data_IF_502136203021
#
_entry.id   IF_502136203021
#
_cell.length_a   1.000
_cell.length_b   1.000
_cell.length_c   1.000
_cell.angle_alpha   90.00
_cell.angle_beta   90.00
_cell.angle_gamma   90.00
#
_symmetry.space_group_name_H-M   'P 1'
#
loop_
_entity.id
_entity.type
_entity.pdbx_description
1 polymer ?
#
# COMPACT_ATOMS: atom_id res chain seq x y z
N UNK A 1 7.57 -12.79 28.27
CA UNK A 1 5.71 -12.73 27.69
C UNK A 1 5.99 -12.70 26.27
N UNK A 2 4.54 -12.40 25.90
CA UNK A 2 4.20 -12.94 24.46
C UNK A 2 3.41 -11.59 24.07
N UNK A 3 3.53 -10.92 22.57
CA UNK A 3 3.53 -9.87 22.34
C UNK A 3 2.51 -10.38 20.62
N UNK A 4 1.30 -9.33 20.22
CA UNK A 4 0.60 -9.93 19.51
C UNK A 4 0.87 -8.32 18.41
N UNK A 5 1.85 -7.73 18.60
CA UNK A 5 2.19 -6.48 18.19
C UNK A 5 3.17 -7.14 16.45
N UNK A 6 2.61 -6.43 15.71
CA UNK A 6 3.13 -6.69 14.46
C UNK A 6 4.07 -6.40 14.02
N UNK A 7 4.88 -6.62 13.71
CA UNK A 7 6.49 -6.62 13.16
C UNK A 7 6.74 -7.21 12.22
N UNK A 8 7.99 -6.53 11.60
CA UNK A 8 8.58 -6.93 9.83
C UNK A 8 10.28 -7.33 10.62
N UNK A 9 10.87 -7.78 9.80
CA UNK A 9 11.78 -8.24 9.94
C UNK A 9 12.84 -6.99 9.70
N UNK A 10 12.82 -6.36 8.89
CA UNK A 10 13.44 -5.03 8.57
C UNK A 10 13.64 -4.02 9.92
N UNK A 11 13.08 -4.46 10.84
CA UNK A 11 12.59 -3.16 12.03
C UNK A 11 13.66 -3.90 12.88
N UNK A 12 14.28 -5.01 12.83
CA UNK A 12 15.39 -5.59 14.01
C UNK A 12 16.88 -4.85 14.02
N UNK A 13 17.17 -3.89 12.73
CA UNK A 13 18.39 -3.40 12.86
C UNK A 13 18.32 -2.01 13.54
N UNK A 14 16.85 -1.30 12.90
CA UNK A 14 16.34 0.16 13.20
C UNK A 14 16.35 -0.28 14.86
N UNK A 15 15.96 -1.22 15.21
CA UNK A 15 15.53 -1.17 17.21
C UNK A 15 16.77 -1.69 18.06
N UNK A 16 17.67 -2.79 17.05
CA UNK A 16 19.62 -2.65 17.70
C UNK A 16 19.99 -1.63 17.58
N UNK A 17 19.59 -0.66 16.48
CA UNK A 17 20.71 0.53 16.55
C UNK A 17 20.54 1.31 17.98
N UNK A 18 18.86 1.59 17.72
CA UNK A 18 18.16 2.43 19.26
C UNK A 18 18.77 1.95 20.69
N UNK A 19 18.28 0.57 20.52
CA UNK A 19 18.45 -0.19 21.95
C UNK A 19 20.08 0.05 22.69
N UNK A 20 21.28 -0.23 21.30
CA UNK A 20 22.63 0.30 21.32
C UNK A 20 22.80 1.92 21.51
N UNK A 21 22.41 2.56 21.28
CA UNK A 21 22.03 4.05 21.74
C UNK A 21 22.63 4.75 20.47
N UNK A 22 22.85 4.26 19.32
CA UNK A 22 23.19 4.21 17.81
C UNK A 22 22.32 4.89 17.43
N UNK A 23 23.20 6.18 16.49
CA UNK A 23 22.14 6.65 15.60
C UNK A 23 21.71 5.71 14.46
N UNK A 24 20.41 5.70 14.26
CA UNK A 24 19.62 5.24 12.79
C UNK A 24 19.51 6.15 11.88
N UNK A 25 20.55 5.48 10.27
CA UNK A 25 20.17 6.00 9.62
C UNK A 25 19.12 6.72 8.28
N UNK A 26 19.05 7.81 8.17
CA UNK A 26 17.81 8.32 7.45
C UNK A 26 17.01 7.50 6.34
N UNK A 27 18.06 6.53 5.70
CA UNK A 27 17.62 5.48 4.98
C UNK A 27 16.75 4.36 5.03
N UNK A 28 17.14 4.07 6.61
CA UNK A 28 16.01 3.47 7.30
C UNK A 28 14.52 3.48 7.51
N UNK A 29 13.65 2.89 6.58
CA UNK A 29 12.13 3.18 6.92
C UNK A 29 11.45 2.59 7.61
N UNK A 30 12.19 1.48 8.50
CA UNK A 30 11.32 1.16 9.51
C UNK A 30 11.31 1.19 10.83
N UNK A 31 10.39 0.75 11.78
CA UNK A 31 10.04 1.07 13.05
C UNK A 31 10.88 0.73 14.43
N UNK A 32 11.46 1.32 15.48
CA UNK A 32 11.82 0.88 16.32
C UNK A 32 10.71 0.18 17.17
N UNK A 33 10.79 -1.46 17.27
CA UNK A 33 10.42 -1.82 18.57
C UNK A 33 10.97 -2.13 19.56
N UNK A 34 11.81 -1.48 20.20
CA UNK A 34 12.11 -0.86 21.96
C UNK A 34 11.24 -1.02 22.95
N UNK A 35 10.25 -0.26 22.65
CA UNK A 35 9.24 0.27 23.34
C UNK A 35 8.70 -0.67 23.56
N UNK A 36 7.89 -1.70 22.37
CA UNK A 36 7.01 -2.86 22.37
C UNK A 36 7.89 -4.02 23.44
N UNK A 37 9.28 -4.02 23.11
CA UNK A 37 9.86 -5.21 23.95
C UNK A 37 10.14 -4.92 25.25
N UNK A 38 10.18 -3.85 25.36
CA UNK A 38 10.42 -3.45 27.28
C UNK A 38 8.53 -3.78 27.54
N UNK A 39 7.44 -3.72 27.19
CA UNK A 39 6.08 -3.75 27.27
C UNK A 39 5.63 -2.32 27.88
N UNK A 40 6.17 -0.62 27.41
CA UNK A 40 6.23 0.64 27.61
C UNK A 40 4.55 0.80 26.91
N UNK A 41 4.82 -0.04 25.48
CA UNK A 41 3.70 0.40 24.66
C UNK A 41 3.10 -1.01 24.30
N UNK A 42 2.12 -0.89 23.56
CA UNK A 42 1.30 -2.18 22.85
C UNK A 42 1.66 -2.96 21.93
N UNK A 43 2.20 -1.65 20.71
CA UNK A 43 2.33 -1.81 19.15
C UNK A 43 2.92 -0.66 18.88
N UNK A 44 3.65 -0.32 17.82
CA UNK A 44 4.43 0.13 17.02
C UNK A 44 4.04 0.81 15.85
N UNK A 45 2.81 0.11 14.96
CA UNK A 45 2.20 -0.31 13.99
C UNK A 45 0.92 -0.48 13.74
N UNK A 46 -0.10 -0.13 13.34
CA UNK A 46 -1.75 -0.94 12.66
C UNK A 46 -1.36 -1.89 11.76
N UNK A 47 -0.55 -1.82 10.78
CA UNK A 47 -0.22 -2.86 9.69
C UNK A 47 1.13 -3.26 9.54
N UNK A 48 1.21 -4.25 8.22
CA UNK A 48 2.38 -4.34 8.10
C UNK A 48 2.45 -4.63 6.18
N UNK A 49 3.30 -4.22 5.35
CA UNK A 49 2.98 -4.61 3.77
C UNK A 49 4.31 -5.33 3.55
N UNK A 50 3.99 -6.99 2.98
CA UNK A 50 4.82 -7.71 3.01
C UNK A 50 4.45 -7.74 0.93
N UNK A 51 5.90 -7.58 0.31
CA UNK A 51 6.32 -7.88 -0.80
C UNK A 51 6.49 -9.24 -1.37
N UNK A 52 6.19 -9.79 -2.63
CA UNK A 52 7.06 -10.96 -3.01
C UNK A 52 6.84 -11.12 -4.41
N UNK A 53 8.10 -10.41 -4.64
CA UNK A 53 8.17 -10.29 -6.34
C UNK A 53 9.67 -11.64 -7.04
N UNK A 54 9.36 -12.76 -7.10
CA UNK A 54 10.00 -13.79 -6.99
C UNK A 54 10.60 -14.24 -8.67
N UNK A 55 9.75 -13.64 -9.27
CA UNK A 55 10.06 -14.15 -11.13
C UNK A 55 9.33 -12.77 -11.81
N UNK A 56 9.79 -12.22 -13.44
CA UNK A 56 9.31 -10.88 -13.91
C UNK A 56 8.10 -11.58 -14.67
N UNK A 57 7.96 -13.04 -14.52
CA UNK A 57 6.44 -13.26 -15.29
C UNK A 57 5.60 -14.09 -14.45
N UNK A 58 5.98 -14.67 -13.46
CA UNK A 58 5.22 -15.41 -12.37
C UNK A 58 4.50 -14.75 -11.32
N UNK A 59 4.93 -14.52 -10.26
CA UNK A 59 4.24 -13.55 -9.03
C UNK A 59 4.97 -12.61 -8.69
N UNK A 60 4.27 -11.59 -8.69
CA UNK A 60 4.33 -9.89 -7.88
C UNK A 60 3.04 -9.90 -7.11
N UNK A 61 3.22 -10.09 -5.66
CA UNK A 61 2.27 -10.18 -5.22
C UNK A 61 2.60 -8.94 -3.83
N UNK A 62 1.79 -8.53 -3.33
CA UNK A 62 1.63 -7.10 -2.24
C UNK A 62 0.49 -7.95 -1.11
N UNK A 63 0.90 -7.77 -0.04
CA UNK A 63 -0.04 -8.38 1.09
C UNK A 63 0.16 -7.45 2.12
N UNK A 64 -0.90 -7.26 2.44
CA UNK A 64 -1.07 -5.90 3.77
C UNK A 64 -1.64 -6.98 4.79
N UNK A 65 -1.19 -7.11 5.92
CA UNK A 65 -1.72 -7.92 7.40
C UNK A 65 -1.85 -6.24 8.30
N UNK A 66 -3.18 -6.50 8.77
CA UNK A 66 -3.78 -5.54 9.91
C UNK A 66 -3.50 -6.82 10.95
N UNK A 67 -4.38 -6.17 12.59
CA UNK A 67 -4.85 -7.38 13.85
C UNK A 67 -5.89 -8.01 13.17
N UNK A 68 -6.77 -7.64 12.32
CA UNK A 68 -7.75 -8.52 11.86
C UNK A 68 -7.74 -9.01 10.39
N UNK A 69 -7.37 -8.37 9.64
CA UNK A 69 -7.15 -8.53 8.26
C UNK A 69 -6.17 -8.94 7.49
N UNK A 70 -5.77 -9.87 6.39
CA UNK A 70 -5.19 -10.21 5.25
C UNK A 70 -5.67 -9.87 4.01
N UNK A 71 -4.86 -8.77 3.01
CA UNK A 71 -5.22 -8.74 1.97
C UNK A 71 -3.86 -8.84 1.15
N UNK A 72 -4.25 -9.93 -0.05
CA UNK A 72 -3.18 -10.26 -0.65
C UNK A 72 -3.62 -9.50 -2.52
N UNK A 73 -3.24 -8.92 -2.96
CA UNK A 73 -3.44 -8.73 -4.45
C UNK A 73 -2.20 -9.17 -5.34
N UNK A 74 -2.71 -9.78 -6.49
CA UNK A 74 -1.73 -9.66 -7.54
C UNK A 74 -1.77 -9.54 -8.62
N UNK A 75 -0.37 -8.86 -9.15
CA UNK A 75 0.00 -7.38 -10.38
C UNK A 75 -1.54 -8.24 -11.47
N UNK A 76 -1.76 -7.46 -12.27
CA UNK A 76 -2.93 -7.79 -12.52
C UNK A 76 -3.57 -8.74 -13.34
N UNK A 77 -3.90 -9.42 -12.08
CA UNK A 77 -5.37 -10.43 -11.82
C UNK A 77 -6.24 -10.10 -11.46
N UNK A 78 -7.35 -10.91 -11.83
CA UNK A 78 -8.84 -10.58 -11.34
C UNK A 78 -9.21 -11.10 -10.00
N UNK A 79 -8.41 -12.37 -9.69
CA UNK A 79 -8.25 -12.78 -8.16
C UNK A 79 -7.61 -12.23 -7.54
N UNK A 80 -7.48 -12.30 -6.16
CA UNK A 80 -6.61 -12.17 -5.00
C UNK A 80 -7.03 -12.51 -4.07
N UNK A 81 -6.79 -12.49 -2.52
CA UNK A 81 -6.79 -13.06 -0.91
C UNK A 81 -7.54 -12.03 0.03
N UNK A 82 -8.34 -12.38 0.45
CA UNK A 82 -8.86 -11.55 1.47
C UNK A 82 -9.46 -12.53 2.97
N UNK A 83 -8.74 -12.22 3.94
CA UNK A 83 -9.09 -13.05 5.13
C UNK A 83 -9.22 -12.74 6.32
N UNK A 84 -10.42 -12.94 7.15
CA UNK A 84 -10.71 -11.99 8.53
C UNK A 84 -10.37 -12.99 9.35
N UNK A 85 -8.79 -12.59 10.04
CA UNK A 85 -7.78 -13.23 11.21
C UNK A 85 -8.40 -13.96 12.33
N UNK A 86 -9.70 -13.16 12.98
CA UNK A 86 -9.97 -13.17 13.99
C UNK A 86 -11.12 -14.39 13.66
N UNK A 87 -12.12 -14.26 12.86
CA UNK A 87 -13.38 -15.61 12.36
C UNK A 87 -12.44 -16.40 12.04
N UNK A 88 -11.27 -16.95 11.23
CA UNK A 88 -10.42 -17.88 10.11
C UNK A 88 -9.27 -17.42 10.15
N UNK A 89 -8.54 -18.05 11.48
CA UNK A 89 -7.16 -17.58 12.25
C UNK A 89 -6.47 -18.44 10.93
N UNK A 90 -7.44 -19.53 10.76
CA UNK A 90 -6.30 -20.70 9.47
C UNK A 90 -6.53 -20.17 7.95
N UNK A 91 -7.04 -19.13 7.88
CA UNK A 91 -6.96 -18.29 6.51
C UNK A 91 -7.96 -19.24 5.46
N UNK A 92 -8.90 -19.69 5.70
CA UNK A 92 -9.43 -21.19 4.76
C UNK A 92 -10.75 -20.45 4.16
N UNK A 93 -11.47 -19.09 4.10
CA UNK A 93 -12.36 -18.85 3.63
C UNK A 93 -11.74 -17.23 3.20
N UNK A 94 -11.22 -17.72 1.86
CA UNK A 94 -11.33 -16.24 1.23
C UNK A 94 -12.68 -15.42 0.74
N UNK A 95 -12.50 -14.36 1.04
CA UNK A 95 -13.50 -13.32 1.24
C UNK A 95 -13.22 -12.43 -0.50
N UNK A 96 -12.42 -12.62 -1.01
CA UNK A 96 -12.07 -11.55 -2.00
C UNK A 96 -13.47 -11.23 -2.73
N UNK A 97 -14.66 -12.63 -3.86
CA UNK A 97 -15.24 -12.33 -4.86
C UNK A 97 -16.28 -12.38 -3.51
N UNK A 98 -16.80 -12.35 -2.11
CA UNK A 98 -18.06 -12.15 -1.40
C UNK A 98 -18.57 -10.66 -1.74
N UNK A 99 -20.00 -11.06 -2.13
CA UNK A 99 -20.20 -9.52 -2.00
C UNK A 99 -20.91 -8.65 -0.89
N UNK A 100 -20.72 -9.24 0.50
CA UNK A 100 -21.05 -8.53 1.76
C UNK A 100 -19.33 -7.76 1.82
N UNK A 101 -18.29 -8.25 1.39
CA UNK A 101 -17.27 -7.92 1.96
C UNK A 101 -16.96 -7.07 1.12
N UNK A 102 -17.60 -6.91 0.05
CA UNK A 102 -16.72 -5.88 -1.35
C UNK A 102 -16.33 -4.24 -0.79
N UNK A 103 -16.79 -3.55 -0.40
CA UNK A 103 -16.50 -2.79 0.69
C UNK A 103 -15.11 -3.06 1.85
N UNK A 104 -14.98 -4.04 2.33
CA UNK A 104 -14.11 -4.10 3.26
C UNK A 104 -13.01 -4.34 2.58
N UNK A 105 -13.15 -5.19 1.04
CA UNK A 105 -11.80 -5.22 -0.05
C UNK A 105 -11.73 -3.78 -0.70
N UNK A 106 -12.54 -3.00 -0.83
CA UNK A 106 -12.10 -1.61 -1.25
C UNK A 106 -11.41 -0.81 -0.10
N UNK A 107 -11.76 -0.76 1.13
CA UNK A 107 -11.57 0.14 2.17
C UNK A 107 -9.82 -0.46 2.21
N UNK A 108 -9.45 -2.00 2.36
CA UNK A 108 -8.26 -2.57 2.34
C UNK A 108 -7.40 -2.43 1.21
N UNK A 109 -8.08 -2.35 0.11
CA UNK A 109 -6.98 -1.98 -0.91
C UNK A 109 -6.64 -0.51 -1.34
N UNK A 110 -7.55 0.54 -0.30
CA UNK A 110 -7.19 1.71 -0.53
C UNK A 110 -6.09 1.84 0.98
N UNK A 111 -6.57 1.50 1.79
CA UNK A 111 -5.10 1.21 3.24
C UNK A 111 -3.83 0.83 2.81
N UNK A 112 -4.13 -0.50 1.71
CA UNK A 112 -3.02 -0.55 1.02
C UNK A 112 -2.04 0.30 0.38
N UNK A 113 -2.74 0.75 -0.50
CA UNK A 113 -1.65 2.27 -1.12
C UNK A 113 -1.63 3.27 -0.43
N UNK A 114 -2.26 3.62 0.94
CA UNK A 114 -1.30 4.46 2.01
C UNK A 114 -0.56 4.53 2.73
N UNK A 115 -0.66 2.66 3.11
CA UNK A 115 0.80 2.38 3.96
C UNK A 115 2.04 1.90 2.82
N UNK A 116 1.83 2.29 1.56
CA UNK A 116 2.88 2.03 0.80
C UNK A 116 3.43 3.22 0.06
N UNK A 117 2.17 4.70 0.56
CA UNK A 117 2.74 5.93 0.27
C UNK A 117 3.46 6.31 1.53
N UNK A 118 2.97 6.06 2.64
CA UNK A 118 3.76 5.68 4.30
C UNK A 118 5.55 5.40 4.13
N UNK A 119 5.24 4.36 3.21
CA UNK A 119 6.93 3.78 3.44
C UNK A 119 7.80 4.62 2.06
N UNK A 120 7.36 5.17 1.16
CA UNK A 120 8.03 6.17 0.03
C UNK A 120 8.47 7.39 1.30
N UNK A 121 9.94 7.23 0.89
CA UNK A 121 10.83 8.46 1.63
C UNK A 121 9.94 9.78 2.22
N UNK A 122 9.72 10.06 3.00
CA UNK A 122 9.07 11.61 3.59
C UNK A 122 10.31 12.85 3.24
N UNK A 123 10.06 14.25 2.46
CA UNK A 123 10.68 14.78 2.29
C UNK A 123 11.34 15.78 3.20
N UNK A 124 12.84 15.25 3.78
CA UNK A 124 13.35 16.68 4.29
C UNK A 124 13.57 17.72 3.10
N UNK A 125 13.50 18.84 4.21
CA UNK A 125 13.97 20.21 3.35
C UNK A 125 15.48 19.74 2.64
N UNK A 126 16.08 19.28 2.61
CA UNK A 126 17.64 18.59 1.95
C UNK A 126 16.43 17.91 0.41
N UNK A 127 15.85 17.01 0.63
CA UNK A 127 15.22 15.96 -0.45
C UNK A 127 14.57 17.43 -1.28
N UNK A 128 13.39 17.66 -0.87
CA UNK A 128 12.90 19.08 -1.67
C UNK A 128 13.77 19.76 -2.49
N UNK A 129 15.10 20.22 -2.26
CA UNK A 129 15.69 20.60 -2.92
C UNK A 129 16.21 20.13 -4.42
N UNK A 130 15.96 18.75 -4.38
CA UNK A 130 16.38 18.15 -5.75
C UNK A 130 15.49 18.30 -7.14
N UNK A 131 16.34 18.82 -8.00
CA UNK A 131 15.27 19.15 -9.22
C UNK A 131 13.93 18.00 -9.78
N UNK A 132 14.46 16.52 -8.87
CA UNK A 132 13.66 15.56 -9.43
C UNK A 132 12.13 15.29 -8.70
N UNK A 133 12.82 15.68 -7.47
CA UNK A 133 11.74 15.37 -6.35
C UNK A 133 10.76 17.18 -5.95
N UNK A 134 9.30 16.39 -6.21
CA UNK A 134 8.20 17.76 -5.93
C UNK A 134 7.03 17.21 -5.28
N UNK A 135 6.45 18.22 -4.57
CA UNK A 135 4.86 17.57 -3.91
C UNK A 135 4.10 17.06 -4.57
N UNK A 136 3.81 17.17 -5.99
CA UNK A 136 2.84 16.00 -6.79
C UNK A 136 4.11 14.61 -6.73
N UNK A 137 4.76 13.96 -6.51
CA UNK A 137 5.37 12.87 -6.10
C UNK A 137 4.76 11.74 -5.03
N UNK A 138 3.83 12.67 -4.09
CA UNK A 138 2.94 11.93 -3.00
C UNK A 138 1.36 11.79 -3.90
N UNK A 139 1.31 12.14 -4.29
CA UNK A 139 -0.18 12.47 -5.51
C UNK A 139 0.02 10.97 -5.68
N UNK A 140 -0.81 9.87 -5.98
CA UNK A 140 -1.03 8.78 -6.77
C UNK A 140 -2.47 9.46 -7.91
N UNK A 141 -2.25 9.16 -9.12
CA UNK A 141 -3.34 9.20 -10.30
C UNK A 141 -3.12 8.07 -10.82
N UNK A 142 -4.45 7.76 -11.80
CA UNK A 142 -4.59 7.11 -13.13
C UNK A 142 -5.79 7.44 -13.36
N UNK A 143 -5.68 7.79 -14.87
CA UNK A 143 -6.52 7.72 -15.69
C UNK A 143 -6.71 6.21 -16.61
N UNK A 144 -7.78 6.04 -16.83
CA UNK A 144 -8.42 4.71 -16.93
C UNK A 144 -9.36 4.85 -17.90
N UNK A 145 -9.89 5.30 -19.12
CA UNK A 145 -11.11 5.34 -19.76
C UNK A 145 -11.61 6.82 -19.31
N UNK A 146 -12.94 6.99 -19.20
CA UNK A 146 -13.44 7.87 -18.74
C UNK A 146 -13.09 8.39 -17.23
N UNK A 147 -12.75 7.82 -17.03
CA UNK A 147 -12.04 7.68 -15.02
C UNK A 147 -11.02 8.11 -14.70
N UNK A 148 -10.61 9.05 -14.10
CA UNK A 148 -9.70 9.50 -13.24
C UNK A 148 -9.39 9.26 -11.82
N UNK A 149 -8.69 8.09 -11.34
CA UNK A 149 -8.26 8.37 -9.48
C UNK A 149 -7.70 9.15 -9.47
N UNK A 150 -7.42 9.57 -8.05
CA UNK A 150 -6.50 10.77 -7.28
C UNK A 150 -6.75 10.32 -5.78
N UNK A 151 -5.19 9.83 -5.69
CA UNK A 151 -4.73 9.95 -4.18
C UNK A 151 -4.07 10.66 -3.54
N UNK A 152 -4.11 11.69 -2.96
CA UNK A 152 -3.20 12.18 -1.88
C UNK A 152 -3.81 12.56 -1.05
N UNK A 153 -2.82 12.01 0.35
CA UNK A 153 -3.44 12.49 1.78
C UNK A 153 -2.52 13.55 2.45
N UNK A 154 -1.45 13.79 2.20
CA UNK A 154 -1.18 14.99 2.19
C UNK A 154 -1.72 16.37 2.68
N UNK A 155 -3.09 16.36 1.21
CA UNK A 155 -3.95 17.39 1.19
C UNK A 155 -5.21 16.76 1.30
N UNK A 156 -5.44 15.89 2.11
CA UNK A 156 -6.82 15.33 2.42
C UNK A 156 -7.55 14.93 0.78
N UNK A 157 -6.93 14.85 0.01
CA UNK A 157 -7.66 14.99 -1.67
C UNK A 157 -7.50 13.35 -2.06
N UNK A 158 -8.81 13.03 -1.89
CA UNK A 158 -9.56 11.76 -2.78
C UNK A 158 -10.62 11.78 -3.83
N UNK A 159 -10.43 11.51 -5.04
CA UNK A 159 -11.56 12.29 -5.93
C UNK A 159 -11.26 10.83 -6.62
N UNK A 160 -12.31 10.67 -7.30
CA UNK A 160 -13.04 9.99 -8.29
C UNK A 160 -13.81 10.80 -9.35
N UNK A 161 -13.03 11.32 -10.75
CA UNK A 161 -13.42 11.66 -11.56
C UNK A 161 -13.76 11.20 -12.80
N UNK A 162 -15.11 11.41 -13.07
CA UNK A 162 -15.97 10.84 -14.33
C UNK A 162 -16.15 12.40 -15.44
N UNK A 163 -15.16 11.66 -16.60
CA UNK A 163 -14.15 12.87 -17.68
C UNK A 163 -15.08 12.43 -18.34
N UNK A 164 -16.39 11.87 -18.56
CA UNK A 164 -17.38 11.22 -19.78
C UNK A 164 -16.72 10.59 -20.46
N UNK A 165 -17.22 11.69 -22.12
CA UNK A 165 -16.48 10.99 -23.39
C UNK A 165 -15.83 11.82 -24.00
N UNK A 166 -15.45 13.05 -23.68
CA UNK A 166 -14.83 13.93 -24.24
C UNK A 166 -13.54 13.89 -23.12
N UNK A 167 -12.40 13.91 -24.13
CA UNK A 167 -11.06 13.71 -23.63
C UNK A 167 -10.94 15.73 -23.26
N UNK A 168 -10.44 15.64 -21.86
CA UNK A 168 -9.64 16.95 -21.51
C UNK A 168 -11.16 17.68 -20.69
N UNK A 169 -12.03 17.19 -20.28
CA UNK A 169 -13.38 17.62 -19.94
C UNK A 169 -12.82 17.52 -18.32
N UNK A 170 -12.96 18.62 -17.55
CA UNK A 170 -12.50 18.88 -16.32
C UNK A 170 -13.09 17.77 -15.15
N UNK A 171 -14.41 17.10 -15.64
CA UNK A 171 -14.76 16.16 -15.07
C UNK A 171 -15.70 16.24 -14.10
N UNK A 172 -16.99 15.32 -13.54
CA UNK A 172 -17.38 15.39 -12.44
C UNK A 172 -16.49 14.39 -10.98
N UNK A 173 -16.43 15.32 -9.99
CA UNK A 173 -15.75 14.13 -9.14
C UNK A 173 -17.45 13.60 -8.24
N UNK A 174 -16.64 12.05 -7.97
CA UNK A 174 -17.92 11.20 -7.74
C UNK A 174 -17.15 10.34 -6.49
N UNK A 175 -15.87 10.92 -5.72
CA UNK A 175 -15.52 10.52 -4.79
C UNK A 175 -16.80 9.95 -3.67
N UNK A 176 -17.61 10.97 -3.05
CA UNK A 176 -18.67 10.56 -2.23
C UNK A 176 -19.67 9.98 -3.30
N UNK A 177 -19.46 9.87 -3.91
CA UNK A 177 -21.45 9.03 -4.39
C UNK A 177 -21.13 7.76 -4.17
N UNK A 178 -22.35 7.04 -3.26
CA UNK A 178 -22.48 6.05 -3.49
C UNK A 178 -22.71 4.80 -4.35
N UNK A 179 -23.26 5.40 -5.47
CA UNK A 179 -23.34 4.29 -6.43
C UNK A 179 -22.13 4.33 -7.02
N UNK A 180 -20.94 5.06 -6.87
CA UNK A 180 -19.81 4.63 -7.72
C UNK A 180 -18.50 3.99 -7.14
N UNK A 181 -19.37 3.15 -5.95
CA UNK A 181 -18.53 2.73 -4.84
C UNK A 181 -17.30 1.80 -5.62
N UNK A 182 -18.19 0.77 -6.20
CA UNK A 182 -17.81 -0.14 -6.97
C UNK A 182 -17.11 0.35 -7.77
N UNK A 183 -16.95 1.27 -8.56
CA UNK A 183 -15.73 1.93 -10.14
C UNK A 183 -14.88 2.63 -8.81
N UNK A 184 -15.29 3.15 -7.97
CA UNK A 184 -13.84 3.43 -6.54
C UNK A 184 -13.16 2.66 -6.76
N UNK A 185 -13.54 1.38 -6.30
CA UNK A 185 -12.91 -0.36 -5.60
C UNK A 185 -11.97 -0.38 -6.77
N UNK A 186 -12.93 -0.49 -8.07
CA UNK A 186 -11.80 -1.21 -9.34
C UNK A 186 -10.80 0.15 -9.49
N UNK A 187 -10.94 1.42 -9.55
CA UNK A 187 -9.78 2.15 -10.18
C UNK A 187 -8.76 2.37 -8.99
N UNK A 188 -9.18 1.70 -7.98
CA UNK A 188 -7.86 1.68 -6.80
C UNK A 188 -7.31 0.74 -6.67
N UNK A 189 -7.67 -0.17 -7.56
CA UNK A 189 -7.20 -1.75 -7.35
C UNK A 189 -6.80 -1.31 -8.97
N UNK A 190 -6.85 -0.69 -9.81
CA UNK A 190 -6.27 -0.50 -11.43
C UNK A 190 -4.64 0.51 -10.82
N UNK A 191 -4.87 1.24 -10.07
CA UNK A 191 -3.92 2.76 -9.55
C UNK A 191 -2.77 1.70 -8.89
N UNK A 192 -2.92 0.48 -8.26
CA UNK A 192 -2.46 -0.46 -7.26
C UNK A 192 -1.44 -0.92 -8.56
N UNK A 193 -2.34 -1.69 -9.39
CA UNK A 193 -1.55 -2.45 -11.04
C UNK A 193 -0.62 -1.20 -11.09
N UNK A 194 -1.12 -0.43 -11.80
CA UNK A 194 0.12 0.87 -12.31
C UNK A 194 1.08 0.97 -11.71
N UNK A 195 1.37 0.78 -10.34
CA UNK A 195 2.40 1.34 -9.34
C UNK A 195 3.27 -0.33 -9.77
N UNK A 196 2.77 -1.10 -9.17
CA UNK A 196 3.47 -2.52 -9.20
C UNK A 196 3.67 -3.18 -10.31
N UNK A 197 3.42 -2.22 -11.67
CA UNK A 197 3.73 -2.80 -13.03
C UNK A 197 4.73 -1.49 -13.15
N UNK A 198 4.99 -0.23 -12.83
CA UNK A 198 6.05 0.75 -12.86
C UNK A 198 7.29 0.23 -12.08
N UNK A 199 6.98 -0.79 -11.10
CA UNK A 199 8.72 -0.84 -10.33
C UNK A 199 9.45 -1.96 -10.89
N UNK A 200 10.72 -1.39 -11.30
CA UNK A 200 11.74 -1.84 -11.69
C UNK A 200 12.12 -3.35 -10.87
N UNK A 201 12.18 -4.53 -11.59
CA UNK A 201 12.98 -5.79 -11.47
C UNK A 201 14.61 -5.65 -10.82
N UNK A 202 14.55 -5.78 -9.77
CA UNK A 202 15.84 -6.07 -9.33
C UNK A 202 17.39 -6.61 -9.22
N UNK A 203 16.24 -7.69 -9.82
CA UNK A 203 17.45 -8.41 -11.05
C UNK A 203 18.22 -7.97 -12.23
N UNK A 204 19.62 -7.84 -12.12
CA UNK A 204 20.02 -7.38 -13.53
C UNK A 204 19.95 -8.48 -14.83
N UNK A 205 19.19 -8.06 -15.64
CA UNK A 205 19.28 -8.77 -16.89
C UNK A 205 20.39 -9.44 -17.25
N UNK A 206 20.93 -9.81 -16.36
CA UNK A 206 22.94 -11.03 -16.63
C UNK A 206 22.10 -12.42 -18.01
N UNK A 207 22.46 -12.02 -18.91
CA UNK A 207 22.54 -12.74 -20.16
C UNK A 207 21.79 -12.94 -21.37
N UNK A 208 21.85 -12.17 -22.28
CA UNK A 208 22.04 -12.69 -23.77
C UNK A 208 22.14 -14.07 -23.53
N UNK A 209 22.02 -15.52 -24.23
CA UNK A 209 22.04 -16.20 -24.85
C UNK A 209 20.97 -16.29 -26.07
#
# INVERSE_FOLDING_TARGET
>A
ARSEALQLLSDLPVSYLRACGLEVPADMTAIDQSEVWAGRVKAARNEVLVENHHQPTTLHARTLVTERYKLTVYCHRDYGELFDLENDPGEKRNLWHDAASARLKDWLVERMLLAQMAQEEALDDERLAWPNKSAGMYTKSLDAGRWRITVDPENDRYELLDTGQYPGSPGIDRWADPECSAQRGRMMLALQFARMAAEPFWMPRVSGA
#
